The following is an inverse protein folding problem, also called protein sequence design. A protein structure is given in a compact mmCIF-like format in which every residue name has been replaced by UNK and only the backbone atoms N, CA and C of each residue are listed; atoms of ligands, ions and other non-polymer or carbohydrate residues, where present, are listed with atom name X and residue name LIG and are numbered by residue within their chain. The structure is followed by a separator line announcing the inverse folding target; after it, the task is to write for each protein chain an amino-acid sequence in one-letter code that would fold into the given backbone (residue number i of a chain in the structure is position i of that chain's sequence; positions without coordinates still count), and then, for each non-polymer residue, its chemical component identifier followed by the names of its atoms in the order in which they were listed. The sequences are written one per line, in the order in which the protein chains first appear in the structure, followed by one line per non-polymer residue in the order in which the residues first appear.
data_IF_797319560952
#
_entry.id   IF_797319560952
#
_cell.length_a   1.000
_cell.length_b   1.000
_cell.length_c   1.000
_cell.angle_alpha   90.00
_cell.angle_beta   90.00
_cell.angle_gamma   90.00
#
_symmetry.space_group_name_H-M   'P 1'
#
loop_
_entity.id
_entity.type
_entity.pdbx_description
1 polymer ?
#
# COMPACT_ATOMS: atom_id res chain seq x y z
N UNK A 1 14.69 -7.16 -5.80
CA UNK A 1 14.61 -6.25 -5.27
C UNK A 1 13.25 -5.54 -4.81
N UNK A 2 12.91 -4.95 -3.39
CA UNK A 2 11.58 -4.57 -2.57
C UNK A 2 11.42 -3.23 -3.25
N UNK A 3 10.24 -3.00 -3.60
CA UNK A 3 9.85 -1.66 -4.47
C UNK A 3 9.04 -0.96 -3.51
N UNK A 4 8.89 0.09 -2.80
CA UNK A 4 7.86 1.00 -2.27
C UNK A 4 6.46 0.67 -2.73
N UNK A 5 5.68 0.37 -2.68
CA UNK A 5 4.24 0.20 -2.97
C UNK A 5 3.90 1.52 -3.53
N UNK A 6 3.86 1.70 -4.59
CA UNK A 6 3.44 3.08 -5.24
C UNK A 6 1.68 3.83 -4.65
N UNK A 7 1.08 2.41 -4.62
CA UNK A 7 -0.20 2.73 -4.40
C UNK A 7 -0.70 2.76 -2.72
N UNK A 8 -0.43 2.78 -1.75
CA UNK A 8 0.39 2.50 -0.27
C UNK A 8 1.24 4.08 0.12
N UNK A 9 1.80 4.20 -0.60
CA UNK A 9 3.22 5.20 -0.66
C UNK A 9 4.07 4.45 0.51
N UNK A 10 4.43 3.24 0.49
CA UNK A 10 5.00 2.79 2.04
C UNK A 10 4.18 2.17 3.14
N UNK A 11 3.34 3.07 3.23
CA UNK A 11 2.48 3.19 4.39
C UNK A 11 2.01 1.77 4.79
N UNK A 12 1.99 0.99 4.03
CA UNK A 12 0.97 -1.00 3.86
C UNK A 12 -0.67 -0.44 4.00
N UNK A 13 -1.19 0.98 4.12
CA UNK A 13 -2.88 0.93 4.41
C UNK A 13 -3.21 1.96 3.44
N UNK A 14 -4.35 2.08 3.27
CA UNK A 14 -5.10 3.52 2.43
C UNK A 14 -6.01 3.73 3.40
N UNK A 15 -5.68 5.26 3.43
CA UNK A 15 -6.47 6.22 4.00
C UNK A 15 -7.95 6.35 3.81
N UNK A 16 -9.12 6.07 4.35
CA UNK A 16 -10.32 6.64 3.91
C UNK A 16 -10.69 8.01 3.58
N UNK A 17 -10.97 8.92 3.15
CA UNK A 17 -11.23 10.35 3.36
C UNK A 17 -12.98 10.04 3.16
N UNK A 18 -13.06 11.63 3.87
CA UNK A 18 -14.56 11.32 3.11
C UNK A 18 -14.54 12.93 2.45
N UNK A 19 -15.57 13.55 1.98
CA UNK A 19 -15.97 14.74 1.48
C UNK A 19 -15.09 15.76 1.89
N UNK A 20 -14.57 16.07 3.62
CA UNK A 20 -14.22 17.33 3.98
C UNK A 20 -12.65 16.84 4.19
N UNK A 21 -12.09 15.68 3.75
CA UNK A 21 -10.71 15.29 3.90
C UNK A 21 -10.26 15.10 4.94
N UNK A 22 -11.42 14.64 5.80
CA UNK A 22 -11.20 13.86 7.42
C UNK A 22 -10.53 12.43 7.05
N UNK A 23 -9.95 12.03 7.76
CA UNK A 23 -9.20 10.50 8.07
C UNK A 23 -10.61 9.81 8.59
N UNK A 24 -11.42 8.90 7.98
CA UNK A 24 -12.37 8.38 8.29
C UNK A 24 -11.81 6.62 9.53
N UNK A 25 -11.45 6.08 8.49
CA UNK A 25 -10.71 4.44 8.46
C UNK A 25 -9.34 4.65 7.55
N UNK A 26 -8.74 3.28 8.47
CA UNK A 26 -7.45 2.58 7.84
C UNK A 26 -7.75 1.03 6.88
N UNK A 27 -7.40 1.17 6.00
CA UNK A 27 -7.74 -0.28 4.99
C UNK A 27 -6.28 -0.58 5.07
N UNK A 28 -6.33 -2.03 5.13
CA UNK A 28 -5.29 -2.67 4.50
C UNK A 28 -4.84 -2.41 3.36
N UNK A 29 -3.11 -2.23 2.87
CA UNK A 29 -3.02 -1.81 1.60
C UNK A 29 -3.07 -3.58 0.99
N UNK A 30 -4.50 -3.66 -0.17
CA UNK A 30 -4.76 -5.11 -1.10
C UNK A 30 -3.39 -5.37 -2.09
N UNK A 31 -2.50 -4.49 -1.87
CA UNK A 31 -1.64 -4.43 -3.53
C UNK A 31 -0.05 -5.45 -3.01
N UNK A 32 -0.31 -4.62 -1.84
CA UNK A 32 1.09 -5.07 -0.55
C UNK A 32 1.02 -6.05 0.71
N UNK A 33 -0.06 -6.31 0.76
CA UNK A 33 -0.86 -7.09 1.61
C UNK A 33 -0.46 -6.88 2.96
N UNK A 34 -0.74 -5.65 3.45
CA UNK A 34 0.08 -4.59 4.56
C UNK A 34 1.66 -4.19 4.15
N UNK A 35 2.41 -5.07 4.00
CA UNK A 35 3.87 -4.47 4.17
C UNK A 35 4.66 -3.42 3.49
N UNK A 36 3.87 -2.70 2.80
CA UNK A 36 4.25 -1.13 2.11
C UNK A 36 4.93 -1.45 1.18
N UNK A 37 5.73 -2.50 1.08
CA UNK A 37 6.43 -3.08 -0.56
C UNK A 37 5.45 -3.98 -1.04
N UNK A 38 6.62 -3.97 -2.44
CA UNK A 38 5.73 -4.75 -3.63
C UNK A 38 7.43 -6.10 -3.39
N UNK A 39 7.27 -6.78 -3.57
CA UNK A 39 7.76 -8.41 -4.22
C UNK A 39 8.06 -7.73 -5.22
N UNK A 40 9.04 -7.26 -6.30
CA UNK A 40 9.45 -7.78 -7.73
C UNK A 40 10.03 -9.40 -7.06
N UNK A 41 8.78 -10.02 -7.24
CA UNK A 41 9.40 -11.28 -7.77
C UNK A 41 10.18 -11.13 -8.77
N UNK A 42 11.72 -11.54 -8.46
CA UNK A 42 12.58 -11.47 -9.73
C UNK A 42 12.52 -13.01 -10.18
N UNK A 43 12.00 -12.33 -11.77
CA UNK A 43 11.32 -13.90 -12.63
C UNK A 43 12.63 -14.10 -12.92
N UNK A 44 12.99 -15.30 -11.91
CA UNK A 44 14.32 -16.47 -12.09
C UNK A 44 13.68 -17.60 -12.60
N UNK A 45 14.29 -17.89 -14.07
CA UNK A 45 14.67 -18.75 -15.33
C UNK A 45 13.70 -19.16 -16.22
#
# INVERSE_FOLDING_TARGET
MNTTCPHCEGKGYIEIRDCSGEIQREETCLFCGGTGKLKIEDEED
#
